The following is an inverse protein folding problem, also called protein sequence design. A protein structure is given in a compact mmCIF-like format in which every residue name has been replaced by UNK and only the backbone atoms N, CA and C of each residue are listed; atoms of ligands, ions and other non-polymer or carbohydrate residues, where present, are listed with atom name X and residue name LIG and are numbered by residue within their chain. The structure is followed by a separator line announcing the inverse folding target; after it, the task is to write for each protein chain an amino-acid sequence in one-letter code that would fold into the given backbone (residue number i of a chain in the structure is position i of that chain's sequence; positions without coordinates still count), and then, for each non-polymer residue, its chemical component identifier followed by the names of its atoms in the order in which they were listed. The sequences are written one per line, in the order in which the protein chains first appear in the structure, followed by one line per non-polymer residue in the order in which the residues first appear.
data_IF_504122523062
#
_entry.id   IF_504122523062
#
_cell.length_a   1.000
_cell.length_b   1.000
_cell.length_c   1.000
_cell.angle_alpha   90.00
_cell.angle_beta   90.00
_cell.angle_gamma   90.00
#
_symmetry.space_group_name_H-M   'P 1'
#
loop_
_entity.id
_entity.type
_entity.pdbx_description
1 polymer ?
#
# COMPACT_ATOMS: atom_id res chain seq x y z
N UNK A 1 8.45 -8.70 -15.13
CA UNK A 1 8.33 -7.37 -14.59
C UNK A 1 9.86 -6.76 -14.29
N UNK A 2 9.54 -5.77 -14.35
CA UNK A 2 11.43 -4.57 -14.53
C UNK A 2 11.28 -4.59 -12.68
N UNK A 3 12.07 -4.81 -12.00
CA UNK A 3 12.59 -4.70 -10.43
C UNK A 3 12.84 -3.44 -10.77
N UNK A 4 11.87 -2.68 -9.27
CA UNK A 4 11.91 -1.22 -8.71
C UNK A 4 12.71 -1.50 -7.58
N UNK A 5 13.73 -0.47 -7.36
CA UNK A 5 13.94 0.02 -6.61
C UNK A 5 13.85 0.91 -5.76
N UNK A 6 13.22 1.07 -4.50
CA UNK A 6 12.82 2.01 -3.98
C UNK A 6 13.86 2.54 -2.74
N UNK A 7 14.25 3.49 -2.48
CA UNK A 7 14.88 4.34 -1.67
C UNK A 7 14.52 5.35 -0.42
N UNK A 8 15.34 5.97 0.22
CA UNK A 8 14.97 7.10 0.94
C UNK A 8 15.27 7.36 2.44
N UNK A 9 14.97 8.08 3.16
CA UNK A 9 15.31 8.41 4.36
C UNK A 9 13.94 8.25 5.59
N UNK A 10 14.51 7.68 6.91
CA UNK A 10 13.30 7.19 7.82
C UNK A 10 13.92 8.03 8.90
N UNK A 11 12.59 9.53 9.23
CA UNK A 11 13.01 10.25 10.28
C UNK A 11 12.37 10.18 11.29
N UNK A 12 13.28 10.04 12.83
CA UNK A 12 12.20 10.37 14.17
C UNK A 12 12.16 11.88 14.23
N UNK A 13 11.52 12.20 15.09
CA UNK A 13 11.04 13.63 15.42
C UNK A 13 12.03 14.31 15.68
N UNK A 14 11.89 15.91 15.31
CA UNK A 14 12.37 16.92 14.68
C UNK A 14 13.68 15.74 13.78
N UNK A 15 13.29 15.74 12.98
CA UNK A 15 14.13 15.23 11.69
C UNK A 15 15.63 14.48 11.97
N UNK A 16 15.41 13.82 13.12
CA UNK A 16 16.65 12.59 13.37
C UNK A 16 16.44 11.73 12.87
N UNK A 17 17.93 11.19 12.24
CA UNK A 17 17.61 9.42 11.54
C UNK A 17 17.34 8.72 12.38
N UNK A 18 16.53 7.80 11.88
CA UNK A 18 15.92 6.85 12.68
C UNK A 18 16.84 5.82 12.04
N UNK A 19 17.75 4.95 13.10
CA UNK A 19 18.80 3.72 12.80
C UNK A 19 17.68 2.52 13.07
N UNK A 20 17.99 1.72 12.31
CA UNK A 20 17.57 0.47 12.36
C UNK A 20 15.89 0.64 12.40
N UNK A 21 15.60 1.23 11.87
CA UNK A 21 14.00 1.06 11.84
C UNK A 21 13.33 -0.12 10.53
N UNK A 22 12.44 -0.30 10.85
CA UNK A 22 11.98 -1.30 10.10
C UNK A 22 11.01 -1.01 8.44
N UNK A 23 11.60 -1.19 7.56
CA UNK A 23 10.54 -1.26 6.35
C UNK A 23 10.85 -2.30 5.43
N UNK A 24 9.15 -2.14 5.45
CA UNK A 24 8.87 -3.62 5.04
C UNK A 24 7.92 -3.42 3.32
N UNK A 25 7.94 -3.99 2.33
CA UNK A 25 6.88 -4.04 1.07
C UNK A 25 5.78 -4.62 1.77
N UNK A 26 6.01 -5.82 2.15
CA UNK A 26 4.99 -6.59 3.26
C UNK A 26 5.62 -8.04 2.47
N UNK A 27 6.44 -8.34 2.04
CA UNK A 27 7.44 -9.75 1.69
C UNK A 27 8.46 -9.67 2.65
N UNK A 28 8.95 -8.23 1.66
CA UNK A 28 10.68 -8.41 2.52
C UNK A 28 10.34 -7.47 3.52
N UNK A 29 11.50 -7.42 4.51
CA UNK A 29 12.01 -6.04 5.54
C UNK A 29 13.29 -5.84 5.37
N UNK A 30 13.96 -4.86 4.97
CA UNK A 30 15.04 -4.27 5.19
C UNK A 30 15.01 -2.87 6.53
N UNK A 31 16.11 -2.59 7.23
CA UNK A 31 16.77 -1.83 8.05
C UNK A 31 17.16 -0.60 8.23
N UNK A 32 16.81 0.59 8.62
CA UNK A 32 17.78 1.98 8.16
C UNK A 32 18.80 1.36 8.95
N UNK A 33 19.88 2.28 7.94
CA UNK A 33 21.26 2.61 8.42
C UNK A 33 21.80 3.78 9.36
N UNK A 34 22.67 3.94 9.63
CA UNK A 34 23.33 5.26 11.08
C UNK A 34 22.77 6.31 9.97
N UNK A 35 22.65 6.36 9.20
CA UNK A 35 21.76 8.48 8.88
C UNK A 35 20.19 7.99 8.18
N UNK A 36 19.63 6.73 8.84
CA UNK A 36 18.19 6.71 8.73
C UNK A 36 17.99 5.70 7.08
N UNK A 37 19.22 6.09 6.10
CA UNK A 37 18.66 5.59 4.97
C UNK A 37 18.16 4.14 4.64
N UNK A 38 17.34 3.55 3.47
CA UNK A 38 17.10 2.32 3.28
C UNK A 38 17.11 2.48 1.86
N UNK A 39 17.20 0.81 1.57
CA UNK A 39 16.96 0.30 0.05
C UNK A 39 16.36 -0.57 0.20
N UNK A 40 15.09 -1.00 -0.57
CA UNK A 40 14.15 -1.76 -0.68
C UNK A 40 13.97 -2.30 -2.20
N UNK A 41 13.78 -3.59 -2.51
CA UNK A 41 13.58 -4.12 -3.88
C UNK A 41 11.70 -4.62 -3.91
N UNK A 42 11.03 -3.72 -4.31
CA UNK A 42 9.43 -3.71 -4.98
C UNK A 42 8.93 -3.94 -5.91
N UNK A 43 7.87 -4.27 -6.26
CA UNK A 43 6.80 -4.50 -7.75
C UNK A 43 5.95 -3.94 -7.71
N UNK A 44 5.39 -3.66 -8.65
CA UNK A 44 3.88 -2.63 -8.99
C UNK A 44 2.82 -3.06 -8.01
N UNK A 45 2.40 -2.40 -7.78
CA UNK A 45 1.15 -2.58 -6.27
C UNK A 45 1.95 -2.84 -4.96
N UNK A 46 2.91 -3.07 -4.66
CA UNK A 46 3.48 -3.09 -3.25
C UNK A 46 3.23 -1.51 -2.47
N UNK A 47 2.97 -1.89 -1.35
CA UNK A 47 2.43 -0.79 -0.45
C UNK A 47 4.31 -0.80 0.41
N UNK A 48 4.93 0.08 0.60
CA UNK A 48 5.79 0.46 1.26
C UNK A 48 5.37 0.64 2.71
N UNK A 49 5.69 0.24 4.08
CA UNK A 49 5.33 0.20 5.45
C UNK A 49 6.26 0.68 5.91
N UNK A 50 5.94 1.78 6.93
CA UNK A 50 7.10 1.76 8.22
C UNK A 50 6.36 1.76 9.27
N UNK A 51 6.39 0.60 10.29
CA UNK A 51 5.99 0.28 11.37
C UNK A 51 6.77 -0.57 12.07
N UNK A 52 6.94 0.03 13.77
CA UNK A 52 6.98 -0.56 14.42
C UNK A 52 6.12 -0.78 15.78
N UNK A 53 6.34 -2.25 16.78
CA UNK A 53 6.07 -1.93 17.95
C UNK A 53 7.18 -1.83 18.98
N UNK A 54 6.60 -0.83 19.63
CA UNK A 54 7.14 -0.56 20.91
C UNK A 54 6.62 -1.25 22.41
N UNK A 55 7.18 -2.15 22.28
CA UNK A 55 6.55 -2.87 23.58
C UNK A 55 6.92 -1.78 24.90
N UNK A 56 8.02 -1.44 25.14
CA UNK A 56 8.47 -0.72 26.64
C UNK A 56 7.71 0.65 26.81
N UNK A 57 7.12 1.75 25.58
CA UNK A 57 6.33 2.52 25.63
C UNK A 57 4.62 2.19 25.61
N UNK A 58 4.60 0.73 25.13
CA UNK A 58 3.17 0.29 24.78
C UNK A 58 2.84 1.48 23.35
N UNK A 59 2.81 1.62 21.97
CA UNK A 59 2.88 2.40 21.32
C UNK A 59 3.25 2.07 19.92
N UNK A 60 2.63 2.11 18.76
CA UNK A 60 3.46 2.10 17.67
C UNK A 60 4.03 3.48 16.97
N UNK A 61 5.12 2.82 16.68
CA UNK A 61 5.62 4.21 15.85
C UNK A 61 5.23 4.13 14.16
N UNK A 62 4.54 4.71 13.78
CA UNK A 62 4.29 4.35 11.98
C UNK A 62 4.79 5.25 11.53
N UNK A 63 5.00 5.45 9.94
CA UNK A 63 4.74 6.55 9.22
C UNK A 63 3.71 6.72 8.11
N UNK A 64 3.38 7.16 7.14
CA UNK A 64 2.24 6.87 5.74
C UNK A 64 3.00 6.10 5.03
N UNK A 65 2.20 5.29 4.76
CA UNK A 65 2.42 4.46 3.63
C UNK A 65 3.09 4.69 2.48
N UNK A 66 3.53 4.33 1.74
CA UNK A 66 3.63 4.89 0.64
C UNK A 66 3.34 3.97 -0.62
N UNK A 67 2.69 3.70 -2.10
CA UNK A 67 2.34 3.38 -2.81
C UNK A 67 2.93 2.79 -4.18
N UNK A 68 3.30 2.14 -4.69
CA UNK A 68 4.45 1.11 -5.92
C UNK A 68 3.33 1.50 -6.85
N UNK A 69 2.99 2.39 -7.74
CA UNK A 69 1.69 2.71 -8.66
C UNK A 69 2.28 2.99 -9.94
N UNK A 70 3.14 3.21 -10.32
CA UNK A 70 4.42 3.25 -11.32
C UNK A 70 5.93 2.37 -11.68
N UNK A 71 5.80 1.61 -12.62
CA UNK A 71 6.53 0.93 -13.46
C UNK A 71 8.12 1.49 -13.63
N UNK A 72 8.36 3.03 -12.40
CA UNK A 72 9.56 3.49 -12.43
C UNK A 72 10.58 2.94 -11.57
N UNK A 73 11.97 2.60 -12.36
CA UNK A 73 12.87 1.50 -11.82
C UNK A 73 13.55 2.10 -10.51
N UNK A 74 13.69 3.66 -10.35
CA UNK A 74 13.82 3.85 -9.34
C UNK A 74 12.92 4.63 -8.18
N UNK A 75 12.44 4.56 -7.21
CA UNK A 75 11.61 5.51 -6.24
C UNK A 75 11.90 6.14 -5.51
N UNK A 76 12.02 7.24 -4.73
CA UNK A 76 12.64 8.05 -3.67
C UNK A 76 11.54 8.34 -2.51
N UNK A 77 11.14 7.98 -1.52
CA UNK A 77 10.41 8.11 -0.26
C UNK A 77 10.80 8.19 0.99
N UNK A 78 10.89 9.60 1.41
CA UNK A 78 11.13 9.64 2.90
C UNK A 78 10.28 9.42 3.82
N UNK A 79 10.31 9.16 5.18
CA UNK A 79 9.28 9.38 5.92
C UNK A 79 9.83 9.49 7.47
N UNK A 80 8.80 10.22 8.27
CA UNK A 80 8.89 11.08 9.62
C UNK A 80 7.88 9.74 10.09
N UNK A 81 8.40 9.20 11.20
CA UNK A 81 7.88 8.31 12.09
C UNK A 81 7.07 9.01 12.97
N UNK A 82 6.33 8.76 13.44
CA UNK A 82 5.60 9.52 15.01
C UNK A 82 5.26 7.98 15.65
N UNK A 83 4.92 8.38 17.20
CA UNK A 83 4.28 7.79 17.89
C UNK A 83 3.05 7.33 18.37
N UNK A 84 2.35 6.37 18.94
CA UNK A 84 1.09 6.25 18.58
C UNK A 84 0.65 5.75 19.99
N UNK A 85 0.03 5.62 20.98
CA UNK A 85 -0.37 4.75 22.05
C UNK A 85 -1.44 3.79 21.71
N UNK A 86 -0.96 2.54 22.20
CA UNK A 86 -1.80 1.15 22.41
C UNK A 86 -3.67 2.18 22.45
N UNK A 87 -3.47 2.93 23.59
CA UNK A 87 -4.51 2.95 23.87
C UNK A 87 -5.40 3.63 23.37
N UNK A 88 -5.42 4.82 22.16
CA UNK A 88 -5.72 5.25 21.50
C UNK A 88 -6.46 5.08 20.23
N UNK A 89 -7.65 4.22 20.51
CA UNK A 89 -8.14 4.24 19.08
C UNK A 89 -8.85 4.59 18.28
N UNK A 90 -7.96 4.88 17.52
CA UNK A 90 -8.37 5.93 16.17
C UNK A 90 -9.50 5.16 15.21
N UNK A 91 -10.41 5.44 15.90
CA UNK A 91 -12.45 5.15 14.78
C UNK A 91 -12.05 6.01 13.88
N UNK A 92 -12.28 5.25 12.56
CA UNK A 92 -12.25 6.14 11.64
C UNK A 92 -11.09 6.29 10.78
N UNK A 93 -9.85 5.78 11.49
CA UNK A 93 -8.46 5.50 10.39
C UNK A 93 -8.42 4.98 9.01
N UNK A 94 -8.20 5.73 8.23
CA UNK A 94 -7.84 5.35 6.72
C UNK A 94 -7.21 3.92 7.03
N UNK A 95 -7.28 2.74 5.81
CA UNK A 95 -6.57 1.58 5.98
C UNK A 95 -5.51 2.11 5.19
N UNK A 96 -4.21 1.86 5.51
CA UNK A 96 -2.98 1.98 5.16
C UNK A 96 -2.79 1.52 4.01
N UNK A 97 -3.57 -0.05 3.97
CA UNK A 97 -3.15 -1.14 2.63
C UNK A 97 -4.35 -0.67 1.51
N UNK A 98 -4.06 -1.11 0.38
CA UNK A 98 -4.24 -0.95 -0.73
C UNK A 98 -5.43 -1.89 -0.84
N UNK A 99 -6.96 -1.71 -1.45
CA UNK A 99 -7.94 -2.88 -1.73
C UNK A 99 -7.79 -2.69 -3.25
N UNK A 100 -7.34 -4.21 -3.27
CA UNK A 100 -7.84 -5.23 -4.50
C UNK A 100 -9.43 -5.70 -4.79
N UNK A 101 -10.13 -5.39 -5.86
CA UNK A 101 -11.76 -5.80 -6.11
C UNK A 101 -11.48 -6.37 -7.67
N UNK A 102 -11.43 -7.70 -7.14
CA UNK A 102 -12.10 -8.64 -8.78
C UNK A 102 -13.27 -8.69 -8.67
N UNK A 103 -13.95 -8.29 -9.91
CA UNK A 103 -15.32 -8.52 -10.25
C UNK A 103 -16.08 -7.83 -9.64
N UNK A 104 -16.03 -6.78 -9.02
CA UNK A 104 -17.13 -6.41 -7.82
C UNK A 104 -16.37 -6.87 -6.17
N UNK A 105 -15.94 -7.96 -6.12
CA UNK A 105 -15.44 -8.35 -5.04
C UNK A 105 -13.90 -8.96 -4.33
N UNK A 106 -14.06 -8.06 -3.58
CA UNK A 106 -12.99 -7.87 -2.53
C UNK A 106 -12.34 -8.70 -1.97
N UNK A 107 -10.91 -9.09 -2.76
CA UNK A 107 -9.19 -9.98 -2.35
C UNK A 107 -9.21 -9.86 -0.87
N UNK A 108 -9.36 -11.07 -0.18
CA UNK A 108 -8.69 -11.37 0.95
C UNK A 108 -7.54 -11.36 1.54
N UNK A 109 -7.30 -10.80 2.37
CA UNK A 109 -6.04 -10.57 2.88
C UNK A 109 -4.89 -11.83 2.57
N UNK A 110 -5.08 -12.88 2.79
CA UNK A 110 -4.75 -14.48 2.40
C UNK A 110 -4.37 -14.34 0.80
N UNK A 111 -4.65 -14.07 -0.15
CA UNK A 111 -4.84 -13.81 -1.83
C UNK A 111 -4.20 -12.86 -1.93
N UNK A 112 -3.86 -11.89 -1.74
CA UNK A 112 -3.37 -10.73 -2.48
C UNK A 112 -1.96 -10.35 -2.97
N UNK A 113 -0.95 -11.43 -2.39
CA UNK A 113 0.18 -11.60 -2.86
C UNK A 113 -0.27 -12.44 -3.99
N UNK A 114 -0.16 -13.35 -4.09
CA UNK A 114 -1.01 -14.19 -5.45
C UNK A 114 -1.93 -13.45 -6.35
N UNK A 115 -2.95 -12.78 -6.02
CA UNK A 115 -3.61 -11.33 -6.80
C UNK A 115 -2.83 -10.60 -7.72
N UNK A 116 -1.56 -10.12 -6.45
CA UNK A 116 -0.40 -8.83 -7.61
C UNK A 116 -0.17 -9.47 -8.81
N UNK A 117 0.63 -11.05 -8.25
CA UNK A 117 1.43 -11.77 -9.36
C UNK A 117 0.69 -12.15 -10.93
N UNK A 118 -0.26 -12.27 -10.50
CA UNK A 118 -1.47 -12.35 -11.55
C UNK A 118 -1.63 -11.74 -12.33
N UNK A 119 -1.83 -10.40 -11.70
CA UNK A 119 -1.83 -8.85 -12.14
C UNK A 119 -1.02 -8.68 -12.73
N UNK A 120 1.06 -8.68 -12.40
CA UNK A 120 1.37 -8.45 -13.15
C UNK A 120 1.65 -9.25 -14.27
N UNK A 121 1.20 -10.54 -14.81
CA UNK A 121 1.64 -11.52 -15.20
C UNK A 121 0.05 -11.16 -16.42
N UNK A 122 -0.47 -9.67 -16.35
CA UNK A 122 -1.66 -9.61 -17.23
C UNK A 122 -2.60 -10.13 -17.91
N UNK A 123 -2.51 -11.50 -16.36
CA UNK A 123 -4.23 -12.16 -16.86
C UNK A 123 -5.42 -11.76 -16.84
N UNK A 124 -5.72 -9.78 -16.41
CA UNK A 124 -6.65 -9.52 -16.44
C UNK A 124 -6.99 -8.71 -18.04
N UNK A 125 -8.23 -8.42 -17.94
CA UNK A 125 -8.26 -7.58 -18.88
C UNK A 125 -8.10 -6.25 -19.19
N UNK A 126 -8.49 -5.10 -17.97
CA UNK A 126 -8.59 -3.97 -18.08
C UNK A 126 -8.35 -3.65 -16.04
N UNK A 127 -8.11 -3.00 -15.49
CA UNK A 127 -8.03 -2.20 -14.32
C UNK A 127 -8.16 -1.16 -14.05
N UNK A 128 -9.17 -0.27 -12.96
CA UNK A 128 -9.25 1.18 -13.08
C UNK A 128 -8.50 1.46 -11.59
N UNK A 129 -7.98 2.47 -11.48
CA UNK A 129 -7.36 2.79 -9.88
C UNK A 129 -8.24 4.01 -9.33
N UNK A 130 -9.06 3.71 -8.25
CA UNK A 130 -9.76 4.69 -7.67
C UNK A 130 -8.64 5.58 -6.71
N UNK A 131 -9.06 6.65 -6.56
CA UNK A 131 -7.97 7.49 -4.98
C UNK A 131 -9.24 8.09 -4.02
N UNK A 132 -8.93 7.92 -2.61
CA UNK A 132 -9.47 8.05 -1.54
C UNK A 132 -11.42 8.20 -1.35
N UNK A 133 -11.40 6.43 -1.58
CA UNK A 133 -11.95 5.66 -2.40
C UNK A 133 -12.65 4.82 -0.67
N UNK A 134 -14.45 4.76 -0.81
CA UNK A 134 -15.17 3.87 -0.08
C UNK A 134 -15.18 2.47 -0.73
N UNK A 135 -15.02 1.46 0.21
CA UNK A 135 -16.31 0.69 -0.42
C UNK A 135 -16.76 0.28 0.63
N UNK A 136 -18.02 -0.16 0.24
CA UNK A 136 -19.76 0.08 0.80
C UNK A 136 -19.82 1.27 1.32
N UNK A 137 -21.09 1.79 1.45
CA UNK A 137 -21.56 2.76 2.11
C UNK A 137 -22.16 2.56 3.68
N UNK A 138 -22.38 1.04 3.75
CA UNK A 138 -22.96 0.71 5.31
C UNK A 138 -21.96 0.31 6.23
N UNK A 139 -20.92 0.04 5.79
CA UNK A 139 -19.74 -0.14 6.35
C UNK A 139 -18.51 0.23 6.19
N UNK A 140 -18.27 1.35 6.08
CA UNK A 140 -17.26 2.65 5.37
C UNK A 140 -16.14 2.29 5.76
N UNK A 141 -15.08 0.93 5.31
CA UNK A 141 -13.96 1.08 5.16
C UNK A 141 -13.60 2.26 4.16
N UNK A 142 -12.36 2.97 5.05
CA UNK A 142 -11.75 4.46 3.63
C UNK A 142 -10.60 3.88 3.56
N UNK A 143 -10.54 3.54 1.92
CA UNK A 143 -8.97 3.25 1.34
C UNK A 143 -7.96 4.91 0.72
N UNK A 144 -6.75 4.45 0.85
CA UNK A 144 -6.24 5.58 -0.31
C UNK A 144 -6.21 5.69 -1.52
N UNK A 145 -6.31 4.10 -2.01
CA UNK A 145 -7.05 3.57 -3.10
C UNK A 145 -7.34 2.13 -3.13
N UNK A 146 -8.27 2.07 -3.98
CA UNK A 146 -8.98 0.73 -4.50
C UNK A 146 -8.78 0.19 -6.03
N UNK A 147 -8.03 -0.64 -5.86
CA UNK A 147 -8.13 -1.02 -7.57
C UNK A 147 -9.01 -1.75 -7.94
N UNK A 148 -9.99 -1.58 -8.77
CA UNK A 148 -10.45 -2.37 -9.41
C UNK A 148 -10.22 -3.27 -10.60
N UNK A 149 -10.64 -4.63 -10.63
CA UNK A 149 -9.78 -5.76 -12.47
C UNK A 149 -10.64 -6.38 -12.57
N UNK A 150 -10.73 -6.29 -13.70
CA UNK A 150 -11.78 -6.64 -14.64
C UNK A 150 -11.55 -8.34 -15.32
N UNK A 151 -12.25 -9.02 -15.54
CA UNK A 151 -12.29 -10.43 -16.67
C UNK A 151 -13.08 -9.15 -17.90
N UNK A 152 -12.47 -10.48 -18.95
CA UNK A 152 -13.25 -9.42 -19.90
C UNK A 152 -14.41 -9.97 -20.26
N UNK A 153 -14.84 -11.24 -19.45
CA UNK A 153 -16.37 -11.05 -19.53
C UNK A 153 -17.46 -10.53 -18.73
N UNK A 154 -16.64 -10.16 -17.52
CA UNK A 154 -17.31 -9.45 -16.52
C UNK A 154 -17.01 -7.56 -17.33
N UNK A 155 -16.07 -7.40 -17.58
CA UNK A 155 -16.03 -5.74 -18.05
C UNK A 155 -16.99 -5.72 -19.29
N UNK A 156 -17.31 -6.66 -20.13
CA UNK A 156 -17.97 -6.47 -21.17
C UNK A 156 -19.28 -6.32 -21.18
N UNK A 157 -19.86 -6.98 -19.88
CA UNK A 157 -21.36 -7.48 -19.65
C UNK A 157 -21.60 -6.19 -18.38
N UNK A 158 -20.83 -5.58 -17.55
CA UNK A 158 -21.48 -4.91 -16.77
C UNK A 158 -20.36 -3.61 -16.82
N UNK A 159 -19.72 -3.20 -17.03
CA UNK A 159 -18.57 -1.80 -17.29
C UNK A 159 -18.43 -1.16 -18.78
N UNK A 160 -18.51 -2.06 -20.03
CA UNK A 160 -18.15 -1.04 -20.84
C UNK A 160 -18.65 0.18 -21.63
N UNK A 161 -20.26 -0.58 -21.35
CA UNK A 161 -21.39 0.63 -21.77
C UNK A 161 -21.77 1.92 -20.48
N UNK A 162 -21.20 1.36 -19.82
CA UNK A 162 -20.85 2.74 -18.76
C UNK A 162 -20.24 3.92 -19.12
N UNK A 163 -18.81 3.21 -19.25
CA UNK A 163 -17.86 4.18 -19.65
C UNK A 163 -17.98 5.32 -20.71
N UNK A 164 -19.46 5.09 -21.52
CA UNK A 164 -19.68 5.61 -22.41
C UNK A 164 -20.84 7.28 -22.50
N UNK A 165 -21.02 7.05 -20.76
CA UNK A 165 -21.82 8.42 -20.81
C UNK A 165 -21.39 9.01 -19.65
N UNK A 166 -20.01 9.25 -19.56
CA UNK A 166 -19.23 10.31 -18.64
C UNK A 166 -18.60 10.95 -19.35
#
# INVERSE_FOLDING_TARGET
MAQITISGRVFYEKKKPYVDFPVTNGRDTVRTDSEGRYKIEAKLWDVIYFYRLDRKFRSYEIATPHYVLTETPHQSYDAFVHSIDFFKCDRGRKKPDMLFVLDGVPIEKKDKESFKERLRNGEFFQYSLKKNAFFSSRISNYYDYILYVYTKDYYNEHIKDKEKKE
#
